data_IF_151564103809
#
_entry.id   IF_151564103809
#
_cell.length_a   1.000
_cell.length_b   1.000
_cell.length_c   1.000
_cell.angle_alpha   90.00
_cell.angle_beta   90.00
_cell.angle_gamma   90.00
#
_symmetry.space_group_name_H-M   'P 1'
#
loop_
_entity.id
_entity.type
_entity.pdbx_description
1 polymer ?
#
# COMPACT_ATOMS: atom_id res chain seq x y z
N UNK A 1 13.38 -1.32 -20.89
CA UNK A 1 13.73 -1.70 -19.35
C UNK A 1 12.28 -1.58 -18.23
N UNK A 2 12.21 -2.22 -17.94
CA UNK A 2 10.69 -1.78 -16.99
C UNK A 2 10.92 -0.29 -16.19
N UNK A 3 10.18 0.35 -16.47
CA UNK A 3 9.65 1.61 -15.29
C UNK A 3 9.94 1.05 -14.11
N UNK A 4 10.98 1.77 -13.38
CA UNK A 4 11.19 1.49 -11.73
C UNK A 4 10.89 2.83 -11.29
N UNK A 5 9.92 2.86 -9.65
CA UNK A 5 8.81 3.31 -9.12
C UNK A 5 9.61 3.73 -8.06
N UNK A 6 10.66 4.21 -7.72
CA UNK A 6 11.46 4.79 -6.66
C UNK A 6 10.58 5.27 -5.06
N UNK A 7 9.80 6.47 -5.86
CA UNK A 7 8.92 7.77 -5.37
C UNK A 7 8.10 6.90 -3.91
N UNK A 8 7.15 7.86 -3.43
CA UNK A 8 5.87 7.50 -3.11
C UNK A 8 5.37 8.25 -3.23
N UNK A 9 3.98 7.41 -3.44
CA UNK A 9 2.93 7.36 -4.05
C UNK A 9 1.67 7.62 -3.27
N UNK A 10 0.71 8.35 -3.76
CA UNK A 10 -0.40 8.76 -2.75
C UNK A 10 -1.41 7.33 -3.60
N UNK A 11 -2.06 6.61 -2.52
CA UNK A 11 -2.51 5.31 -2.60
C UNK A 11 -4.14 5.30 -1.80
N UNK A 12 -5.17 4.65 -2.25
CA UNK A 12 -6.18 4.31 -1.55
C UNK A 12 -6.74 3.02 -0.90
N UNK A 13 -6.94 2.65 -0.02
CA UNK A 13 -7.09 1.46 0.62
C UNK A 13 -8.37 1.14 0.43
N UNK A 14 -8.83 -0.13 -0.83
CA UNK A 14 -10.15 -0.26 -1.29
C UNK A 14 -10.50 -1.72 -0.59
N UNK A 15 -9.48 -2.63 -0.32
CA UNK A 15 -10.13 -3.96 0.65
C UNK A 15 -9.15 -4.07 2.04
N UNK A 16 -9.81 -4.47 2.89
CA UNK A 16 -8.61 -5.13 4.49
C UNK A 16 -9.11 -6.41 4.80
N UNK A 17 -9.85 -7.09 4.19
CA UNK A 17 -10.32 -8.37 4.51
C UNK A 17 -9.62 -9.63 3.57
N UNK A 18 -7.93 -9.51 3.94
CA UNK A 18 -7.25 -10.51 3.52
C UNK A 18 -6.89 -11.88 3.87
N UNK A 19 -7.46 -12.45 2.63
CA UNK A 19 -7.58 -13.50 2.84
C UNK A 19 -6.64 -14.73 3.65
N UNK A 20 -5.31 -14.23 3.19
CA UNK A 20 -4.23 -14.76 3.56
C UNK A 20 -3.71 -14.20 5.37
N UNK A 21 -4.65 -13.86 5.74
CA UNK A 21 -4.78 -13.09 7.59
C UNK A 21 -3.01 -12.45 7.52
N UNK A 22 -2.10 -12.44 6.87
CA UNK A 22 -0.87 -12.19 6.76
C UNK A 22 -0.57 -9.94 6.87
N UNK A 23 -1.62 -9.84 7.26
CA UNK A 23 -1.73 -8.28 7.20
C UNK A 23 -1.83 -7.10 6.44
N UNK A 24 -2.26 -7.59 5.27
CA UNK A 24 -2.09 -6.91 3.90
C UNK A 24 -3.70 -6.13 4.16
N UNK A 25 -3.35 -5.23 2.85
CA UNK A 25 -4.63 -4.80 2.29
C UNK A 25 -4.26 -4.40 0.71
N UNK A 26 -5.63 -4.09 0.08
CA UNK A 26 -5.90 -4.12 -1.05
C UNK A 26 -5.80 -2.13 -1.59
N UNK A 27 -4.67 -1.86 -2.15
CA UNK A 27 -4.65 -0.42 -2.61
C UNK A 27 -5.02 -0.40 -4.18
N UNK A 28 -5.32 1.09 -4.46
CA UNK A 28 -5.36 1.82 -5.70
C UNK A 28 -3.81 2.46 -5.28
N UNK A 29 -3.06 3.33 -6.84
CA UNK A 29 -2.26 4.12 -6.85
C UNK A 29 -2.70 4.53 -8.33
N UNK A 30 -3.44 5.81 -7.97
CA UNK A 30 -3.79 6.32 -9.34
C UNK A 30 -3.03 7.05 -10.38
N UNK A 31 -1.42 7.60 -9.65
CA UNK A 31 -0.36 8.14 -10.55
C UNK A 31 0.26 6.79 -10.86
N UNK A 32 -0.13 5.37 -11.05
CA UNK A 32 -0.11 4.47 -11.62
C UNK A 32 -1.22 3.04 -12.12
N UNK A 33 -1.49 3.44 -13.41
CA UNK A 33 -2.74 2.98 -13.64
C UNK A 33 -2.33 1.24 -13.65
N UNK A 34 -1.31 0.50 -13.64
CA UNK A 34 -1.11 -0.56 -13.64
C UNK A 34 -1.38 -1.33 -12.21
N UNK A 35 -1.39 -0.03 -10.91
CA UNK A 35 -1.67 -0.51 -9.57
C UNK A 35 -2.77 -0.40 -9.14
N UNK A 36 -4.03 -1.40 -9.73
CA UNK A 36 -5.45 -1.34 -9.21
C UNK A 36 -5.92 -2.46 -8.34
N UNK A 37 -6.17 -2.42 -7.11
CA UNK A 37 -6.18 -3.06 -6.13
C UNK A 37 -5.29 -4.56 -5.69
N UNK A 38 -3.95 -3.73 -5.89
CA UNK A 38 -2.63 -5.02 -5.50
C UNK A 38 -3.16 -5.16 -4.17
N UNK A 39 -2.44 -6.27 -3.77
CA UNK A 39 -2.11 -6.37 -1.88
C UNK A 39 -0.55 -5.91 -1.64
N UNK A 40 -0.61 -4.91 -0.79
CA UNK A 40 0.58 -4.46 -0.30
C UNK A 40 -0.11 -4.89 1.39
N UNK A 41 1.16 -5.23 1.91
CA UNK A 41 1.59 -5.16 3.42
C UNK A 41 2.23 -3.96 4.13
N UNK A 42 1.23 -3.86 5.07
CA UNK A 42 1.42 -2.48 6.14
C UNK A 42 2.59 -2.68 6.89
N UNK A 43 3.28 -1.48 6.38
CA UNK A 43 4.25 -1.37 7.29
C UNK A 43 4.17 -1.37 8.86
N UNK A 44 4.70 -1.98 9.60
CA UNK A 44 4.37 -2.01 11.16
C UNK A 44 4.98 -0.29 11.92
N UNK A 45 4.55 0.00 12.63
CA UNK A 45 5.12 1.15 13.10
C UNK A 45 6.21 0.76 13.83
N UNK A 46 7.06 1.77 14.48
CA UNK A 46 7.89 1.58 15.70
C UNK A 46 7.84 1.19 16.68
N UNK A 47 6.36 1.33 17.35
CA UNK A 47 5.93 1.07 18.54
C UNK A 47 4.48 0.76 18.65
N UNK A 48 3.94 0.08 19.99
CA UNK A 48 2.54 -0.53 19.56
C UNK A 48 1.45 0.54 19.29
N UNK A 49 1.30 1.23 18.16
CA UNK A 49 0.25 2.22 17.97
C UNK A 49 -0.42 1.18 16.61
N UNK A 50 -1.54 0.44 17.45
CA UNK A 50 -2.18 -0.34 16.43
C UNK A 50 -3.83 0.59 15.48
N UNK A 51 -3.28 1.10 14.78
CA UNK A 51 -4.52 1.84 13.90
C UNK A 51 -4.87 0.54 12.98
N UNK A 52 -6.34 0.16 13.26
CA UNK A 52 -6.81 -0.37 11.75
C UNK A 52 -6.80 0.40 10.51
N UNK A 53 -6.23 -0.24 9.47
CA UNK A 53 -6.65 0.19 8.05
C UNK A 53 -8.32 0.29 7.70
N UNK A 54 -8.88 1.25 7.60
CA UNK A 54 -9.79 1.70 6.80
C UNK A 54 -10.08 2.11 5.40
N UNK A 55 -10.69 1.01 5.01
CA UNK A 55 -11.15 0.97 3.68
C UNK A 55 -11.75 2.60 3.17
N UNK A 56 -11.52 3.24 2.13
CA UNK A 56 -10.92 4.43 1.48
C UNK A 56 -9.99 5.54 2.11
N UNK A 57 -9.82 5.40 2.99
CA UNK A 57 -8.29 5.89 3.71
C UNK A 57 -7.76 6.47 2.54
N UNK A 58 -6.70 7.35 2.64
CA UNK A 58 -5.54 7.43 1.69
C UNK A 58 -4.00 7.44 2.43
N UNK A 59 -3.27 6.64 1.75
CA UNK A 59 -2.20 6.07 2.58
C UNK A 59 -0.77 7.03 1.71
N UNK A 60 0.21 6.23 2.31
CA UNK A 60 1.69 6.21 1.49
C UNK A 60 1.80 5.26 0.81
N UNK A 61 2.23 4.94 -0.43
CA UNK A 61 2.44 3.86 -0.93
C UNK A 61 4.33 4.10 -1.55
N UNK A 62 4.75 2.95 -0.96
CA UNK A 62 6.57 2.28 -1.83
C UNK A 62 6.61 1.37 -2.67
N UNK A 63 7.17 1.39 -3.50
CA UNK A 63 7.46 -0.19 -4.34
C UNK A 63 9.16 -0.73 -3.90
N UNK A 64 8.66 -2.47 -3.83
CA UNK A 64 9.88 -2.89 -3.17
C UNK A 64 11.23 -3.24 -4.22
N UNK A 65 12.27 -2.29 -4.29
CA UNK A 65 13.63 -2.23 -5.68
C UNK A 65 12.22 -1.72 -6.71
N UNK A 66 11.55 -0.63 -6.37
CA UNK A 66 10.67 0.14 -7.37
C UNK A 66 9.67 -0.69 -8.34
N UNK A 67 9.78 -1.65 -8.04
CA UNK A 67 8.73 -2.89 -8.32
C UNK A 67 7.00 -2.58 -8.19
N UNK A 68 6.30 -1.75 -9.37
CA UNK A 68 4.95 -1.83 -8.93
C UNK A 68 4.40 -3.09 -8.45
N UNK A 69 4.44 -4.35 -8.68
CA UNK A 69 3.71 -5.15 -8.94
C UNK A 69 4.04 -6.01 -7.28
N UNK A 70 5.20 -5.23 -6.23
CA UNK A 70 5.29 -5.16 -4.96
C UNK A 70 5.37 -4.07 -4.51
N UNK A 71 3.95 -3.84 -4.11
CA UNK A 71 3.82 -2.49 -3.50
C UNK A 71 3.85 -2.49 -1.84
N UNK A 72 4.39 -1.32 -0.95
CA UNK A 72 4.15 -1.66 0.83
C UNK A 72 3.60 -0.09 1.06
N UNK A 73 2.57 -0.52 2.07
CA UNK A 73 1.86 0.66 2.33
C UNK A 73 2.43 1.37 4.04
N UNK A 74 3.34 2.54 3.73
CA UNK A 74 4.28 3.28 4.44
C UNK A 74 3.43 4.07 5.91
N UNK A 75 1.92 3.93 5.76
CA UNK A 75 1.78 4.87 6.76
C UNK A 75 0.17 5.91 6.23
N UNK A 76 -0.69 5.64 6.74
CA UNK A 76 -1.90 6.77 6.48
C UNK A 76 -1.38 8.29 6.27
N UNK A 77 -2.15 8.43 5.29
CA UNK A 77 -1.63 10.38 5.49
C UNK A 77 -2.71 11.28 6.11
N UNK A 78 -2.54 11.68 6.79
CA UNK A 78 -3.02 13.02 7.03
C UNK A 78 -4.63 13.01 6.17
#
# INVERSE_FOLDING_TARGET
>A
MPAQFFGVYRGRIVNTQDPTASGRVQVTVPAIAAVNALWAPVAGPFAPVRAAPQIGATVWVAFEAGDKDHPVVLGTSP
#
